data_IF_481052946007
#
_entry.id   IF_481052946007
#
_cell.length_a   1.000
_cell.length_b   1.000
_cell.length_c   1.000
_cell.angle_alpha   90.00
_cell.angle_beta   90.00
_cell.angle_gamma   90.00
#
_symmetry.space_group_name_H-M   'P 1'
#
loop_
_entity.id
_entity.type
_entity.pdbx_description
1 polymer ?
#
# COMPACT_ATOMS: atom_id res chain seq x y z
N UNK A 1 -9.85 8.21 -12.76
CA UNK A 1 -9.44 8.00 -11.66
C UNK A 1 -9.11 6.75 -11.17
N UNK A 2 -7.88 7.03 -10.33
CA UNK A 2 -7.14 5.78 -10.12
C UNK A 2 -7.60 5.23 -8.55
N UNK A 3 -7.99 4.20 -8.24
CA UNK A 3 -8.55 3.86 -6.98
C UNK A 3 -7.95 3.12 -6.24
N UNK A 4 -7.42 3.18 -4.81
CA UNK A 4 -7.03 2.10 -3.73
C UNK A 4 -7.75 1.61 -2.81
N UNK A 5 -8.53 0.43 -2.82
CA UNK A 5 -9.16 -0.78 -2.03
C UNK A 5 -8.80 -1.12 -0.63
N UNK A 6 -9.22 -0.25 -0.07
CA UNK A 6 -8.74 -0.72 1.52
C UNK A 6 -9.08 -1.43 2.64
N UNK A 7 -9.11 -2.73 2.82
CA UNK A 7 -9.32 -3.27 4.37
C UNK A 7 -9.07 -2.88 5.28
N UNK A 8 -9.71 -1.89 6.32
CA UNK A 8 -9.44 -2.00 7.80
C UNK A 8 -8.03 -0.55 7.58
N UNK A 9 -8.69 -0.26 8.93
CA UNK A 9 -8.05 1.18 9.56
C UNK A 9 -7.49 2.43 8.99
N UNK A 10 -6.92 3.40 9.50
CA UNK A 10 -6.50 5.09 9.35
C UNK A 10 -5.49 4.49 8.67
N UNK A 11 -5.44 5.57 7.08
CA UNK A 11 -4.42 5.39 5.75
C UNK A 11 -3.45 6.37 6.30
N UNK A 12 -2.59 6.51 6.22
CA UNK A 12 -1.73 8.13 6.21
C UNK A 12 -0.61 7.58 5.00
N UNK A 13 -1.05 8.42 3.82
CA UNK A 13 -0.31 8.84 2.95
C UNK A 13 0.96 9.60 3.09
N UNK A 14 2.33 8.98 2.38
CA UNK A 14 3.47 9.93 2.73
C UNK A 14 4.04 10.16 1.30
N UNK A 15 4.28 11.29 0.64
CA UNK A 15 4.93 12.07 -0.34
C UNK A 15 6.10 13.00 -0.07
N UNK A 16 7.30 13.32 -0.82
CA UNK A 16 7.51 14.62 -1.33
C UNK A 16 6.80 15.56 -2.22
N UNK A 17 6.06 16.29 -1.38
CA UNK A 17 5.35 17.10 -2.21
C UNK A 17 4.17 17.32 -2.93
N UNK A 18 3.42 16.29 -2.89
CA UNK A 18 1.79 16.16 -3.49
C UNK A 18 0.99 14.69 -2.36
N UNK A 19 0.98 15.80 -1.28
CA UNK A 19 0.27 14.88 -0.31
C UNK A 19 -1.07 14.85 -0.62
N UNK A 20 -1.87 13.43 -0.30
CA UNK A 20 -2.93 12.98 -0.77
C UNK A 20 -3.30 13.44 1.06
N UNK A 21 -4.77 14.40 0.59
CA UNK A 21 -4.72 15.49 1.92
C UNK A 21 -5.90 14.99 2.68
N UNK A 22 -6.18 13.32 2.80
CA UNK A 22 -6.91 12.49 3.40
C UNK A 22 -6.40 11.27 4.15
N UNK A 23 -6.38 11.34 5.49
CA UNK A 23 -6.61 10.29 6.21
C UNK A 23 -8.00 9.82 6.30
N UNK A 24 -8.21 8.58 5.82
CA UNK A 24 -9.39 7.86 5.27
C UNK A 24 -9.86 7.09 6.47
N UNK A 25 -11.33 7.15 7.10
CA UNK A 25 -10.94 5.66 8.33
C UNK A 25 -11.51 4.94 7.33
N UNK A 26 -11.58 3.50 7.55
CA UNK A 26 -12.04 2.38 7.19
C UNK A 26 -12.87 1.89 8.64
N UNK A 27 -14.16 1.44 8.27
CA UNK A 27 -15.16 0.71 9.36
C UNK A 27 -14.10 -1.29 9.31
N UNK A 28 -14.57 -1.39 10.72
CA UNK A 28 -13.52 -2.78 10.92
C UNK A 28 -14.61 -3.66 9.73
N UNK A 29 -13.75 -5.00 9.07
CA UNK A 29 -14.03 -5.63 8.23
C UNK A 29 -15.10 -4.67 6.80
N UNK A 30 -14.46 -3.62 6.43
CA UNK A 30 -15.13 -2.51 5.81
C UNK A 30 -14.43 -2.71 4.80
N UNK A 31 -14.28 -1.87 3.58
CA UNK A 31 -13.29 -1.69 1.94
C UNK A 31 -13.88 -0.15 1.70
N UNK A 32 -12.93 0.39 1.74
CA UNK A 32 -13.12 2.09 1.25
C UNK A 32 -12.12 2.10 -0.08
N UNK A 33 -13.12 3.19 -1.19
CA UNK A 33 -12.52 3.30 -2.17
C UNK A 33 -11.48 4.86 -1.77
N UNK A 34 -10.18 4.81 -2.17
CA UNK A 34 -9.66 5.91 -2.04
C UNK A 34 -9.09 6.62 -3.23
N UNK A 35 -9.73 7.40 -3.59
CA UNK A 35 -9.01 8.34 -4.98
C UNK A 35 -8.05 8.70 -5.06
N UNK A 36 -7.51 7.93 -6.06
CA UNK A 36 -5.64 8.54 -6.18
C UNK A 36 -5.26 9.12 -7.52
N UNK A 37 -4.51 10.49 -7.21
CA UNK A 37 -4.67 11.30 -8.69
C UNK A 37 -3.76 10.37 -9.50
N UNK A 38 -4.14 10.91 -10.66
CA UNK A 38 -3.27 10.17 -12.10
C UNK A 38 -1.69 10.71 -11.79
N UNK A 39 -1.00 9.70 -11.82
CA UNK A 39 0.60 10.19 -12.18
C UNK A 39 0.84 10.13 -10.59
N UNK A 40 0.18 9.58 -9.47
CA UNK A 40 0.96 10.01 -8.19
C UNK A 40 1.89 9.11 -7.96
N UNK A 41 2.54 9.36 -6.99
CA UNK A 41 4.09 8.40 -6.93
C UNK A 41 3.99 8.40 -5.22
N UNK A 42 3.69 7.59 -4.36
CA UNK A 42 4.28 7.48 -3.59
C UNK A 42 4.10 6.53 -1.92
N UNK A 43 4.15 6.05 -0.89
CA UNK A 43 3.94 5.66 -0.22
C UNK A 43 2.95 5.46 0.46
N UNK A 44 2.30 4.50 1.82
CA UNK A 44 1.50 4.83 2.50
C UNK A 44 1.56 3.84 3.73
N UNK A 45 0.87 4.23 5.05
CA UNK A 45 1.38 2.91 6.42
C UNK A 45 -0.40 3.48 6.80
N UNK A 46 -0.61 2.26 7.63
CA UNK A 46 -1.67 2.58 8.58
C UNK A 46 -1.30 2.36 9.83
N UNK A 47 -2.33 3.27 10.85
CA UNK A 47 -2.18 3.36 12.10
C UNK A 47 -3.83 2.56 12.87
N UNK A 48 -3.67 1.78 13.80
CA UNK A 48 -4.76 1.80 14.53
C UNK A 48 -5.05 2.64 16.02
N UNK A 49 -4.62 3.91 15.39
CA UNK A 49 -4.77 4.79 16.46
C UNK A 49 -5.38 5.72 15.73
N UNK A 50 -6.44 6.35 16.29
CA UNK A 50 -6.93 7.99 15.86
C UNK A 50 -6.16 9.29 15.68
N UNK A 51 -5.37 9.26 16.96
CA UNK A 51 -4.87 10.49 17.28
C UNK A 51 -3.01 10.36 17.42
N UNK A 52 -2.71 9.09 17.21
CA UNK A 52 -1.42 8.91 17.17
C UNK A 52 -0.91 8.31 15.83
N UNK A 53 0.15 8.72 14.59
CA UNK A 53 0.12 8.03 14.09
C UNK A 53 1.62 6.90 14.23
N UNK A 54 1.42 5.83 15.21
CA UNK A 54 2.45 4.91 16.08
C UNK A 54 3.39 5.00 15.39
N UNK A 55 4.39 3.96 15.67
CA UNK A 55 5.50 3.51 15.14
C UNK A 55 5.35 3.37 13.70
N UNK A 56 6.55 3.63 12.52
CA UNK A 56 6.58 3.24 11.42
C UNK A 56 6.18 1.88 11.37
N UNK A 57 5.24 1.94 10.01
CA UNK A 57 4.48 0.25 10.09
C UNK A 57 5.09 -0.15 8.71
N UNK A 58 4.32 -1.74 8.32
CA UNK A 58 4.79 -2.40 6.91
C UNK A 58 4.00 -0.93 5.81
N UNK A 59 4.62 -0.74 5.09
CA UNK A 59 4.19 0.35 3.49
C UNK A 59 3.63 -0.23 2.35
N UNK A 60 2.43 0.26 1.75
CA UNK A 60 2.79 0.26 0.53
C UNK A 60 3.06 1.13 -0.17
N UNK A 61 3.64 1.33 -1.08
CA UNK A 61 4.19 1.73 -2.56
C UNK A 61 3.68 1.80 -3.83
N UNK A 62 3.81 2.54 -4.52
CA UNK A 62 3.07 2.88 -5.44
C UNK A 62 3.74 3.78 -6.65
N UNK A 63 3.80 3.67 -8.32
CA UNK A 63 3.91 5.02 -8.90
C UNK A 63 2.64 4.51 -9.90
N UNK A 64 1.61 5.37 -9.65
CA UNK A 64 0.17 5.13 -11.26
C UNK A 64 0.90 6.08 -12.04
N UNK A 65 0.58 5.02 -13.53
CA UNK A 65 1.19 6.25 -15.03
C UNK A 65 2.26 6.68 -14.84
N UNK A 66 3.21 5.28 -14.60
CA UNK A 66 4.62 5.30 -14.62
C UNK A 66 5.06 4.91 -16.06
N UNK A 67 6.49 4.52 -16.08
CA UNK A 67 7.23 4.09 -17.60
C UNK A 67 5.74 3.03 -18.36
N UNK A 68 5.26 3.91 -19.24
CA UNK A 68 4.93 3.15 -20.24
C UNK A 68 3.27 3.40 -19.70
N UNK A 69 3.04 4.11 -19.08
CA UNK A 69 1.77 4.55 -18.84
C UNK A 69 1.29 2.82 -17.27
N UNK A 70 2.10 1.77 -17.12
CA UNK A 70 1.71 1.37 -16.02
C UNK A 70 2.05 1.59 -14.59
N UNK A 71 1.31 0.38 -14.03
CA UNK A 71 1.15 0.86 -12.69
C UNK A 71 2.60 -0.03 -11.56
N UNK A 72 3.21 0.54 -11.40
CA UNK A 72 3.80 0.11 -10.47
C UNK A 72 4.13 0.07 -8.90
N UNK A 73 3.99 -1.39 -8.11
CA UNK A 73 3.64 -1.87 -6.97
C UNK A 73 4.76 -2.38 -5.76
N UNK A 74 4.79 -1.90 -4.48
CA UNK A 74 5.17 -3.19 -3.68
C UNK A 74 5.02 -2.73 -2.09
N UNK A 75 4.80 -4.03 -1.26
CA UNK A 75 5.00 -4.22 -0.45
C UNK A 75 6.42 -3.59 0.45
N UNK A 76 6.17 -2.94 1.64
CA UNK A 76 8.13 -2.87 1.70
C UNK A 76 8.34 -2.67 3.55
N UNK A 77 8.79 -4.09 3.94
CA UNK A 77 9.16 -4.30 4.97
C UNK A 77 10.34 -3.76 5.67
N UNK A 78 11.24 -2.81 4.98
CA UNK A 78 12.46 -2.63 5.33
C UNK A 78 12.40 -1.75 6.56
N UNK A 79 11.38 -0.79 6.81
CA UNK A 79 11.29 -0.04 8.20
C UNK A 79 10.46 -0.90 9.47
N UNK A 80 9.95 -1.91 9.51
CA UNK A 80 8.74 -2.62 10.24
C UNK A 80 8.86 -4.47 9.99
N UNK A 81 9.96 -4.70 9.87
CA UNK A 81 9.95 -6.24 9.34
C UNK A 81 8.99 -7.06 9.96
N UNK A 82 8.85 -6.81 11.04
CA UNK A 82 7.73 -7.79 12.24
C UNK A 82 7.01 -6.87 12.53
N UNK A 83 6.33 -6.22 11.72
CA UNK A 83 4.72 -5.52 11.89
C UNK A 83 3.55 -6.64 11.10
N UNK A 84 3.13 -7.19 11.76
CA UNK A 84 1.69 -7.51 11.43
C UNK A 84 0.13 -7.49 11.42
N UNK A 85 0.48 -6.16 11.63
CA UNK A 85 -1.04 -5.62 11.62
C UNK A 85 -1.16 -4.38 10.34
N UNK A 86 -0.07 -3.82 9.52
CA UNK A 86 0.01 -2.84 8.71
C UNK A 86 -0.61 -3.76 7.35
N UNK A 87 0.11 -3.17 6.13
CA UNK A 87 0.10 -3.41 4.99
C UNK A 87 0.29 -4.51 4.85
N UNK A 88 -0.72 -5.92 4.45
CA UNK A 88 -0.02 -7.66 3.93
C UNK A 88 -0.31 -7.41 2.99
N UNK A 89 -1.23 -6.98 1.95
CA UNK A 89 -1.01 -7.40 -0.11
C UNK A 89 -1.42 -6.18 -0.60
N UNK A 90 -0.66 -5.95 -1.00
CA UNK A 90 -1.07 -4.99 -2.41
C UNK A 90 -0.98 -5.70 -3.88
N UNK A 91 -2.04 -5.74 -4.55
CA UNK A 91 -1.97 -6.59 -5.96
C UNK A 91 -3.33 -5.41 -6.84
N UNK A 92 -3.57 -5.90 -8.09
CA UNK A 92 -4.58 -5.34 -9.29
C UNK A 92 -5.85 -6.02 -8.74
N UNK A 93 -6.66 -5.05 -9.16
CA UNK A 93 -8.16 -4.99 -8.66
C UNK A 93 -8.90 -6.41 -9.29
N UNK A 94 -8.34 -6.53 -10.86
CA UNK A 94 -9.05 -7.91 -11.08
C UNK A 94 -8.19 -9.14 -10.57
N UNK A 95 -7.04 -9.03 -9.45
CA UNK A 95 -6.63 -10.58 -8.87
C UNK A 95 -5.58 -10.83 -9.87
N UNK A 96 -5.47 -10.09 -10.98
CA UNK A 96 -4.31 -10.95 -12.24
C UNK A 96 -2.58 -10.52 -11.54
N UNK A 97 -2.03 -11.42 -11.85
CA UNK A 97 -0.40 -11.14 -11.76
C UNK A 97 -0.58 -11.01 -10.19
N UNK A 98 0.96 -10.75 -9.72
CA UNK A 98 1.43 -11.43 -8.46
C UNK A 98 0.84 -9.92 -7.28
N UNK A 99 0.56 -10.86 -6.63
CA UNK A 99 0.37 -10.48 -5.33
C UNK A 99 1.82 -9.85 -4.19
N UNK A 100 1.96 -8.66 -4.35
CA UNK A 100 2.89 -8.48 -3.26
C UNK A 100 2.73 -7.97 -1.76
N UNK A 101 3.81 -8.82 -0.66
CA UNK A 101 3.67 -8.84 0.61
C UNK A 101 3.10 -10.27 0.75
N UNK A 102 2.53 -10.41 2.21
CA UNK A 102 2.35 -11.98 2.90
C UNK A 102 1.34 -11.38 4.16
N UNK A 103 0.75 -12.38 4.48
CA UNK A 103 -0.06 -12.76 6.00
C UNK A 103 0.83 -12.75 7.00
N UNK A 104 2.16 -13.19 6.79
CA UNK A 104 3.20 -12.83 8.29
C UNK A 104 4.51 -12.38 7.80
N UNK A 105 5.57 -11.28 8.45
CA UNK A 105 6.47 -10.87 8.29
C UNK A 105 7.15 -11.12 8.95
N UNK A 106 8.22 -11.39 8.54
CA UNK A 106 8.73 -11.37 7.93
C UNK A 106 8.90 -12.42 6.21
N UNK A 107 8.85 -12.08 5.04
CA UNK A 107 8.50 -13.01 4.19
C UNK A 107 9.03 -12.37 2.82
N UNK A 108 9.37 -13.39 2.42
CA UNK A 108 9.55 -13.55 0.47
C UNK A 108 9.12 -12.29 -0.46
N UNK A 109 7.76 -12.36 -0.18
CA UNK A 109 6.87 -11.81 -0.68
C UNK A 109 7.38 -9.45 -0.77
N UNK A 110 8.18 -9.28 0.21
CA UNK A 110 7.94 -8.06 0.52
C UNK A 110 9.27 -7.78 0.04
N UNK A 111 9.71 -6.47 0.07
CA UNK A 111 11.11 -5.62 0.08
C UNK A 111 11.30 -5.98 1.87
N UNK A 112 12.28 -6.29 2.05
CA UNK A 112 13.17 -6.71 3.13
C UNK A 112 13.67 -5.73 3.56
N UNK A 113 14.92 -5.91 2.04
CA UNK A 113 16.29 -5.04 2.23
C UNK A 113 15.93 -3.92 0.86
N UNK A 114 16.93 -2.70 0.78
CA UNK A 114 16.66 -1.68 -0.41
C UNK A 114 17.14 -2.41 -1.75
N UNK A 115 17.93 -3.75 -1.14
CA UNK A 115 18.08 -4.14 -2.80
C UNK A 115 17.27 -5.63 -3.31
N UNK A 116 16.05 -5.64 -2.81
CA UNK A 116 15.42 -6.58 -3.23
C UNK A 116 14.94 -6.50 -4.66
N UNK A 117 14.41 -7.44 -5.52
CA UNK A 117 13.93 -7.21 -6.59
C UNK A 117 12.23 -7.96 -6.42
N UNK A 118 11.49 -6.90 -5.92
CA UNK A 118 10.29 -6.89 -5.38
C UNK A 118 9.07 -6.09 -6.26
N UNK A 119 9.25 -4.79 -6.97
CA UNK A 119 8.27 -4.16 -7.25
C UNK A 119 7.73 -5.15 -8.76
N UNK A 120 6.30 -4.96 -8.36
CA UNK A 120 5.46 -5.47 -9.17
C UNK A 120 5.31 -4.44 -10.52
N UNK A 121 4.10 -4.67 -11.34
CA UNK A 121 3.53 -4.10 -12.79
C UNK A 121 2.48 -4.69 -13.10
N UNK A 122 1.54 -3.67 -13.51
CA UNK A 122 0.28 -4.10 -14.17
C UNK A 122 0.25 -2.99 -14.59
N UNK A 123 -0.91 -3.20 -16.06
CA UNK A 123 -1.38 -2.41 -16.86
C UNK A 123 -2.86 -1.75 -16.02
N UNK A 124 -3.59 -2.34 -14.73
CA UNK A 124 -4.50 -1.94 -14.11
C UNK A 124 -4.18 -0.75 -13.70
N UNK A 125 -5.05 0.07 -13.14
CA UNK A 125 -5.09 1.33 -12.98
C UNK A 125 -5.87 1.75 -11.29
N UNK A 126 -6.21 0.03 -10.59
CA UNK A 126 -6.85 0.43 -9.70
C UNK A 126 -6.40 -1.21 -8.87
N UNK A 127 -5.98 -0.67 -7.59
CA UNK A 127 -5.67 -1.75 -6.65
C UNK A 127 -6.21 -1.79 -5.19
N UNK A 128 -5.80 -3.40 -5.07
CA UNK A 128 -6.23 -3.44 -3.49
C UNK A 128 -5.18 -3.69 -2.82
N UNK A 129 -5.05 -3.28 -1.35
CA UNK A 129 -4.53 -3.04 -0.50
C UNK A 129 -5.36 -3.80 0.41
N UNK A 130 -4.73 -5.02 0.75
CA UNK A 130 -5.40 -5.85 2.49
C UNK A 130 -4.63 -5.14 3.65
N UNK A 131 -5.25 -5.27 4.37
CA UNK A 131 -4.74 -4.88 6.34
C UNK A 131 -4.97 -6.22 6.79
N UNK A 132 -3.74 -5.87 7.69
CA UNK A 132 -3.97 -6.97 8.88
C UNK A 132 -4.15 -6.69 9.94
N UNK A 133 -6.02 -7.33 10.82
CA UNK A 133 -6.38 -7.10 12.11
C UNK A 133 -7.10 -7.87 12.57
#
# INVERSE_FOLDING_TARGET
MVVLLVRVTKVIFQTPGHAIPVTQLVPGKGTVAIPIPQGWEGAWQTSFSATDCGPVGIRGEVKFNGFEDKTFYDVSAIDAQNDNLGVKFLYAQSGQGVKSGCEHFPCSGSYNKWDDVQTQVTEEKDLICEIGG
#
